data_IF_958624883756
#
_entry.id   IF_958624883756
#
_cell.length_a   1.000
_cell.length_b   1.000
_cell.length_c   1.000
_cell.angle_alpha   90.00
_cell.angle_beta   90.00
_cell.angle_gamma   90.00
#
_symmetry.space_group_name_H-M   'P 1'
#
loop_
_entity.id
_entity.type
_entity.pdbx_description
1 polymer ?
#
# COMPACT_ATOMS: atom_id res chain seq x y z
N UNK A 1 31.93 6.65 8.88
CA UNK A 1 30.99 5.20 8.52
C UNK A 1 31.06 5.32 7.54
N UNK A 2 31.51 4.80 6.77
CA UNK A 2 31.24 4.37 5.02
C UNK A 2 31.59 2.80 5.55
N UNK A 3 30.50 1.88 5.77
CA UNK A 3 30.65 0.66 5.17
C UNK A 3 29.41 -0.37 5.91
N UNK A 4 28.32 0.39 6.90
CA UNK A 4 27.17 -0.16 7.44
C UNK A 4 25.94 0.18 6.60
N UNK A 5 25.54 -1.20 6.21
CA UNK A 5 24.04 -0.53 5.12
C UNK A 5 23.07 -0.19 6.35
N UNK A 6 22.82 0.92 5.58
CA UNK A 6 22.20 2.01 6.63
C UNK A 6 20.82 1.01 6.96
N UNK A 7 20.37 0.78 8.35
CA UNK A 7 19.18 0.16 8.41
C UNK A 7 17.85 0.75 8.72
N UNK A 8 18.36 2.51 8.69
CA UNK A 8 16.96 3.28 8.71
C UNK A 8 16.94 4.57 7.81
N UNK A 9 16.40 4.84 7.16
CA UNK A 9 16.58 6.22 6.75
C UNK A 9 15.79 7.45 7.50
N UNK A 10 17.19 8.17 8.07
CA UNK A 10 16.70 9.65 8.72
C UNK A 10 16.36 10.50 7.84
N UNK A 11 15.15 10.34 7.53
CA UNK A 11 14.57 11.42 6.89
C UNK A 11 13.73 12.64 7.90
N UNK A 12 13.49 13.50 8.00
CA UNK A 12 12.62 15.14 8.60
C UNK A 12 11.41 14.66 7.92
N UNK A 13 10.24 15.26 8.72
CA UNK A 13 9.29 15.59 8.08
C UNK A 13 9.03 16.40 6.72
N UNK A 14 9.89 17.65 7.04
CA UNK A 14 10.11 18.38 5.68
C UNK A 14 11.06 17.87 4.41
N UNK A 15 11.86 16.74 4.47
CA UNK A 15 12.00 16.03 3.60
C UNK A 15 10.58 15.07 3.01
N UNK A 16 10.53 14.46 3.71
CA UNK A 16 9.61 13.62 3.39
C UNK A 16 8.33 14.27 2.42
N UNK A 17 7.81 15.76 2.91
CA UNK A 17 7.49 16.78 2.09
C UNK A 17 7.60 17.35 1.11
N UNK A 18 8.74 17.20 0.84
CA UNK A 18 9.78 18.21 -0.62
C UNK A 18 10.06 16.76 -1.68
N UNK A 19 9.88 15.35 -0.90
CA UNK A 19 9.96 14.70 -1.79
C UNK A 19 8.91 13.71 -2.46
N UNK A 20 7.69 13.95 -1.66
CA UNK A 20 6.56 13.57 -2.00
C UNK A 20 5.67 14.34 -2.74
N UNK A 21 6.21 16.38 -2.60
CA UNK A 21 5.14 17.08 -3.41
C UNK A 21 5.79 17.36 -4.86
N UNK A 22 7.48 17.72 -5.19
CA UNK A 22 8.30 17.96 -6.08
C UNK A 22 9.10 17.36 -6.30
N UNK A 23 8.96 15.95 -6.07
CA UNK A 23 10.55 15.08 -6.76
C UNK A 23 9.63 13.93 -7.32
N UNK A 24 10.67 13.21 -8.24
CA UNK A 24 9.73 12.02 -8.87
C UNK A 24 9.90 11.00 -7.77
N UNK A 25 9.37 9.44 -7.75
CA UNK A 25 9.74 8.22 -7.03
C UNK A 25 11.14 7.75 -6.91
N UNK A 26 11.73 8.04 -8.14
CA UNK A 26 13.13 7.26 -8.42
C UNK A 26 14.40 7.49 -7.07
N UNK A 27 14.63 6.56 -6.97
CA UNK A 27 15.88 6.38 -5.54
C UNK A 27 17.19 6.74 -6.14
N UNK A 28 17.45 7.85 -6.91
CA UNK A 28 18.63 8.38 -7.00
C UNK A 28 19.63 9.31 -6.23
N UNK A 29 20.61 9.14 -5.98
CA UNK A 29 21.69 10.45 -5.38
C UNK A 29 21.37 11.79 -5.77
N UNK A 30 21.17 11.71 -6.70
CA UNK A 30 20.49 12.84 -7.24
C UNK A 30 19.48 13.76 -6.98
N UNK A 31 18.55 12.91 -6.73
CA UNK A 31 17.08 13.54 -6.00
C UNK A 31 17.07 13.27 -4.35
N UNK A 32 18.33 12.52 -4.01
CA UNK A 32 18.68 12.69 -2.64
C UNK A 32 19.36 14.22 -2.36
N UNK A 33 19.78 14.41 -3.35
CA UNK A 33 20.71 15.85 -3.06
C UNK A 33 19.56 17.11 -2.88
N UNK A 34 18.17 16.59 -4.07
CA UNK A 34 17.93 18.24 -4.71
C UNK A 34 16.39 18.00 -3.32
N UNK A 35 16.43 16.56 -2.75
CA UNK A 35 15.68 16.85 -1.37
C UNK A 35 16.01 17.30 -0.40
N UNK A 36 17.33 17.66 -0.42
CA UNK A 36 17.76 18.43 1.04
C UNK A 36 17.68 19.98 0.64
N UNK A 37 18.57 19.88 -0.81
CA UNK A 37 18.26 21.75 -1.14
C UNK A 37 16.83 22.25 -0.89
N UNK A 38 15.81 21.19 -1.57
CA UNK A 38 14.20 21.71 -1.58
C UNK A 38 14.12 21.69 0.03
N UNK A 39 14.70 20.76 1.02
CA UNK A 39 13.98 21.17 2.55
C UNK A 39 14.53 22.37 2.90
N UNK A 40 15.72 22.93 2.65
CA UNK A 40 16.14 24.41 3.20
C UNK A 40 15.50 25.35 2.84
N UNK A 41 14.97 25.31 1.51
CA UNK A 41 14.16 26.47 1.15
C UNK A 41 12.51 26.05 1.62
N UNK A 42 12.37 25.06 1.78
CA UNK A 42 11.00 24.78 2.46
C UNK A 42 10.65 25.41 3.86
N UNK A 43 11.71 24.90 4.72
CA UNK A 43 12.30 25.38 6.17
C UNK A 43 11.96 27.15 6.49
N UNK A 44 13.01 27.85 5.21
CA UNK A 44 13.15 29.18 5.20
C UNK A 44 12.00 29.81 4.49
N UNK A 45 11.07 29.23 4.04
CA UNK A 45 9.68 30.04 3.26
C UNK A 45 8.39 29.68 4.28
N UNK A 46 8.22 28.39 4.54
CA UNK A 46 7.33 28.08 5.75
C UNK A 46 7.43 27.71 7.32
N UNK A 47 6.70 28.20 8.07
CA UNK A 47 6.77 27.39 9.83
C UNK A 47 7.08 26.14 9.66
N UNK A 48 7.05 25.62 10.81
CA UNK A 48 6.82 23.74 11.32
C UNK A 48 5.22 23.53 10.84
N UNK A 49 4.42 24.59 11.35
CA UNK A 49 2.67 24.43 11.51
C UNK A 49 2.65 24.29 10.17
N UNK A 50 3.14 24.70 8.94
CA UNK A 50 2.64 24.81 7.74
C UNK A 50 3.00 23.49 7.11
N UNK A 51 4.34 23.42 7.50
CA UNK A 51 4.91 22.04 6.72
C UNK A 51 3.98 20.81 7.39
N UNK A 52 3.70 21.01 8.72
CA UNK A 52 3.08 19.64 9.57
C UNK A 52 1.38 19.40 8.13
N UNK A 53 1.16 20.90 8.23
CA UNK A 53 -0.03 20.79 7.55
C UNK A 53 -0.31 20.04 6.31
N UNK A 54 0.72 20.33 5.67
CA UNK A 54 0.99 20.02 3.95
C UNK A 54 1.27 18.65 4.31
N UNK A 55 2.01 17.64 4.91
CA UNK A 55 2.51 16.74 5.86
C UNK A 55 1.30 15.87 5.58
N UNK A 56 0.22 16.60 6.79
CA UNK A 56 -0.80 15.67 7.03
C UNK A 56 -2.00 15.91 6.03
N UNK A 57 -1.61 16.66 4.60
CA UNK A 57 -2.94 16.34 3.49
C UNK A 57 -2.46 15.75 2.46
N UNK A 58 -1.13 15.19 2.75
CA UNK A 58 -0.34 14.73 1.10
C UNK A 58 0.07 13.61 2.16
N UNK A 59 0.29 12.56 2.84
CA UNK A 59 0.58 11.72 2.54
C UNK A 59 0.02 10.48 2.61
N UNK A 60 0.76 9.43 2.07
CA UNK A 60 -0.11 7.98 1.75
C UNK A 60 0.02 7.50 2.90
N UNK A 61 -1.66 7.20 3.70
CA UNK A 61 -1.63 6.19 4.56
C UNK A 61 -2.47 4.73 4.32
N UNK A 62 -2.06 4.12 2.95
CA UNK A 62 -2.20 3.07 2.68
C UNK A 62 -4.00 3.03 2.22
N UNK A 63 -4.88 1.81 1.55
CA UNK A 63 -5.93 1.96 1.09
C UNK A 63 -6.44 2.92 0.44
N UNK A 64 -5.62 3.56 -0.47
CA UNK A 64 -5.80 4.44 -1.40
C UNK A 64 -6.14 5.83 -0.41
N UNK A 65 -6.06 5.90 0.44
CA UNK A 65 -6.24 7.24 1.62
C UNK A 65 -4.64 8.13 1.67
N UNK A 66 -5.22 9.41 0.82
CA UNK A 66 -4.03 10.42 1.01
C UNK A 66 -4.37 11.47 2.02
N UNK A 67 -3.48 11.52 3.08
CA UNK A 67 -3.78 12.68 3.78
C UNK A 67 -4.79 11.90 5.20
N UNK A 68 -4.66 12.76 6.27
CA UNK A 68 -5.03 12.06 7.64
C UNK A 68 -6.57 12.12 7.69
N UNK A 69 -7.37 12.88 6.82
CA UNK A 69 -8.62 13.07 6.79
C UNK A 69 -9.25 12.33 5.79
N UNK A 70 -8.91 11.83 4.24
CA UNK A 70 -9.16 10.97 3.66
C UNK A 70 -8.72 9.25 4.61
N UNK A 71 -7.81 9.42 5.54
CA UNK A 71 -7.60 7.78 5.98
C UNK A 71 -8.62 7.81 7.09
N UNK A 72 -8.93 8.77 7.67
CA UNK A 72 -9.92 8.87 9.19
C UNK A 72 -11.14 8.36 8.47
N UNK A 73 -11.64 8.63 7.23
CA UNK A 73 -12.62 8.09 6.53
C UNK A 73 -13.13 6.55 5.69
N UNK A 74 -11.49 7.05 5.16
CA UNK A 74 -11.50 4.98 4.71
C UNK A 74 -11.14 4.25 5.70
N UNK A 75 -10.77 4.42 7.25
CA UNK A 75 -10.78 3.48 7.73
C UNK A 75 -11.93 3.55 9.04
N UNK A 76 -12.21 4.33 9.63
CA UNK A 76 -13.42 4.80 11.08
C UNK A 76 -14.47 5.35 9.95
N UNK A 77 -14.93 5.72 9.21
CA UNK A 77 -16.68 6.48 8.56
C UNK A 77 -16.47 7.83 9.00
N UNK A 78 -15.58 8.55 9.56
CA UNK A 78 -15.78 9.48 10.35
C UNK A 78 -14.84 10.86 10.09
N UNK A 79 -15.18 12.38 10.41
CA UNK A 79 -14.15 13.27 9.90
C UNK A 79 -12.94 13.73 10.86
N UNK A 80 -11.89 13.74 10.39
CA UNK A 80 -10.80 13.59 11.50
C UNK A 80 -10.77 14.47 12.96
N UNK A 81 -11.78 15.33 12.87
CA UNK A 81 -12.37 16.09 13.84
C UNK A 81 -12.94 15.17 14.88
N UNK A 82 -13.10 13.96 14.43
CA UNK A 82 -14.11 13.41 15.54
C UNK A 82 -13.43 12.45 15.60
N UNK A 83 -12.62 11.56 15.64
CA UNK A 83 -11.60 10.56 15.92
C UNK A 83 -11.40 10.46 17.34
N UNK A 84 -11.24 9.27 18.29
CA UNK A 84 -10.80 8.99 19.16
C UNK A 84 -9.16 9.63 19.49
N UNK A 85 -8.35 9.22 20.54
CA UNK A 85 -6.88 9.10 20.93
C UNK A 85 -6.36 8.17 20.34
N UNK A 86 -7.44 6.77 20.37
CA UNK A 86 -6.67 5.51 19.84
C UNK A 86 -6.77 5.23 18.71
N UNK A 87 -7.84 6.47 17.52
CA UNK A 87 -8.16 5.86 16.44
C UNK A 87 -6.91 7.11 15.84
N UNK A 88 -6.71 8.03 16.69
CA UNK A 88 -5.67 9.07 16.12
C UNK A 88 -4.01 8.33 16.12
N UNK A 89 -4.01 7.11 16.99
CA UNK A 89 -2.69 6.79 17.30
C UNK A 89 -2.96 5.76 16.59
N UNK A 90 -3.94 5.16 16.44
CA UNK A 90 -3.90 4.06 14.62
C UNK A 90 -3.59 4.76 13.55
N UNK A 91 -3.86 5.43 13.10
CA UNK A 91 -3.50 6.66 12.31
C UNK A 91 -2.12 7.09 12.16
N UNK A 92 -1.46 7.47 13.41
CA UNK A 92 -0.29 8.23 13.53
C UNK A 92 0.70 7.03 13.28
N UNK A 93 0.82 5.80 13.73
CA UNK A 93 1.08 4.69 12.81
C UNK A 93 1.57 4.19 11.70
N UNK A 94 0.33 4.62 10.79
CA UNK A 94 0.54 4.45 9.15
C UNK A 94 1.76 4.86 8.05
N UNK A 95 2.45 6.08 8.70
CA UNK A 95 3.40 6.90 7.82
C UNK A 95 4.39 5.83 8.13
N UNK A 96 4.94 4.94 9.01
CA UNK A 96 5.86 4.06 8.78
C UNK A 96 6.14 2.77 7.82
N UNK A 97 5.20 2.34 7.73
CA UNK A 97 5.13 1.54 6.58
C UNK A 97 3.45 1.59 6.02
N UNK A 98 2.80 1.71 5.47
CA UNK A 98 0.98 2.03 5.74
C UNK A 98 0.50 0.68 5.10
N UNK A 99 0.96 0.12 4.18
CA UNK A 99 0.87 -1.44 4.04
C UNK A 99 0.97 -2.01 5.40
N UNK A 100 2.04 -2.23 6.00
CA UNK A 100 2.35 -3.20 7.03
C UNK A 100 1.09 -2.79 7.88
N UNK A 101 1.02 -1.64 8.54
CA UNK A 101 0.50 -1.36 9.71
C UNK A 101 -0.92 -1.47 9.63
N UNK A 102 -1.24 -1.35 8.32
CA UNK A 102 -3.05 -1.17 7.77
C UNK A 102 -4.08 -1.90 8.84
N UNK A 103 -4.91 -1.47 9.45
CA UNK A 103 -5.26 -2.34 10.07
C UNK A 103 -6.62 -2.90 9.55
N UNK A 104 -6.45 -2.75 8.07
CA UNK A 104 -8.09 -3.56 7.66
C UNK A 104 -7.21 -5.07 7.10
N UNK A 105 -5.64 -4.90 6.80
CA UNK A 105 -4.68 -6.06 6.27
C UNK A 105 -4.33 -7.28 7.64
N UNK A 106 -3.82 -6.18 8.49
CA UNK A 106 -3.34 -6.41 8.91
C UNK A 106 -3.37 -6.15 11.02
N UNK A 107 -4.48 -6.15 11.11
CA UNK A 107 -5.26 -5.45 12.74
C UNK A 107 -4.26 -6.03 13.28
N UNK A 108 -3.75 -7.16 14.10
CA UNK A 108 -2.64 -7.57 14.56
C UNK A 108 -1.43 -6.50 15.13
N UNK A 109 -1.24 -6.26 14.14
CA UNK A 109 0.26 -5.47 13.30
C UNK A 109 -0.25 -3.55 13.86
N UNK A 110 -1.47 -3.34 13.12
CA UNK A 110 -1.51 -1.81 13.06
C UNK A 110 -2.22 -1.51 14.59
N UNK A 111 -2.48 -2.73 15.57
CA UNK A 111 -3.04 -2.86 17.13
C UNK A 111 -0.95 -2.60 17.66
N UNK A 112 -0.49 -3.29 17.37
CA UNK A 112 1.06 -2.96 18.23
C UNK A 112 1.86 -1.83 18.42
N UNK A 113 1.79 -1.53 16.73
CA UNK A 113 1.89 -0.21 16.63
C UNK A 113 1.31 0.80 17.11
N UNK A 114 -0.18 1.07 17.29
CA UNK A 114 -0.68 1.81 18.18
C UNK A 114 -0.74 1.89 19.27
N UNK A 115 -0.77 0.89 19.91
CA UNK A 115 -0.32 0.45 21.39
C UNK A 115 1.17 1.65 21.63
N UNK A 116 1.87 1.27 21.25
CA UNK A 116 3.33 2.03 20.82
C UNK A 116 3.48 3.40 21.49
N UNK A 117 2.60 4.13 19.81
CA UNK A 117 2.49 5.30 19.57
C UNK A 117 1.35 6.22 20.79
N UNK A 118 0.58 5.17 21.19
CA UNK A 118 -0.06 5.84 22.98
C UNK A 118 0.94 6.07 23.95
N UNK A 119 1.56 5.09 24.34
CA UNK A 119 2.49 5.17 25.38
C UNK A 119 3.98 5.89 25.15
N UNK A 120 3.97 6.76 23.94
CA UNK A 120 4.77 7.53 23.20
C UNK A 120 4.33 9.16 23.41
N UNK A 121 2.81 9.20 23.40
CA UNK A 121 2.04 10.01 23.41
C UNK A 121 2.15 10.36 24.87
N UNK A 122 1.96 9.67 26.24
CA UNK A 122 1.53 9.49 27.25
C UNK A 122 3.10 10.10 27.95
N UNK A 123 4.43 9.30 27.16
CA UNK A 123 5.77 9.45 27.54
C UNK A 123 5.87 10.97 27.55
N UNK A 124 5.37 11.68 26.43
CA UNK A 124 6.24 13.19 26.31
C UNK A 124 5.19 13.96 26.92
N UNK A 125 3.70 13.99 27.28
CA UNK A 125 3.16 14.25 27.97
C UNK A 125 1.81 15.42 27.46
N UNK A 126 1.57 14.45 25.85
CA UNK A 126 0.47 14.83 24.84
C UNK A 126 -0.90 14.51 25.33
N UNK A 127 -0.88 13.01 26.41
CA UNK A 127 -2.09 13.09 26.88
C UNK A 127 -1.83 12.05 28.46
N UNK A 128 -2.90 12.70 28.93
CA UNK A 128 -2.57 12.04 30.58
C UNK A 128 -3.00 10.84 30.76
N UNK A 129 -2.17 9.89 31.92
CA UNK A 129 -2.12 8.32 32.18
C UNK A 129 -3.79 8.07 32.10
N UNK A 130 -4.76 9.01 32.28
CA UNK A 130 -6.18 8.19 32.37
C UNK A 130 -6.57 7.96 30.87
N UNK A 131 -6.33 9.18 29.96
CA UNK A 131 -6.47 8.70 28.60
C UNK A 131 -6.06 8.04 27.90
N UNK A 132 -4.40 7.52 28.24
CA UNK A 132 -3.91 6.68 27.71
C UNK A 132 -4.19 5.26 28.18
N UNK A 133 -5.08 5.11 29.42
CA UNK A 133 -5.52 3.68 29.51
C UNK A 133 -6.77 3.42 28.61
N UNK A 134 -7.64 4.86 29.15
CA UNK A 134 -9.05 4.19 27.86
C UNK A 134 -8.70 4.03 26.68
N UNK A 135 -7.22 4.70 26.03
CA UNK A 135 -7.39 4.14 24.97
C UNK A 135 -6.72 3.48 24.62
N UNK A 136 -5.98 2.54 25.50
CA UNK A 136 -5.88 1.33 24.93
C UNK A 136 -6.73 0.23 25.41
N UNK A 137 -7.78 0.45 26.05
CA UNK A 137 -8.63 -0.27 26.14
C UNK A 137 -9.57 -0.32 25.04
N UNK A 138 -9.85 0.88 24.35
CA UNK A 138 -10.60 1.21 23.08
C UNK A 138 -10.46 0.01 22.30
N UNK A 139 -12.01 -0.37 21.74
CA UNK A 139 -12.09 -1.25 20.58
C UNK A 139 -12.61 -0.59 19.19
N UNK A 140 -11.30 -0.17 18.69
CA UNK A 140 -11.72 0.49 17.66
C UNK A 140 -12.57 -0.90 16.42
N UNK A 141 -13.35 0.52 15.68
CA UNK A 141 -14.32 -0.47 14.60
C UNK A 141 -13.46 0.14 13.27
N UNK A 142 -12.93 -0.92 12.50
CA UNK A 142 -12.35 -0.49 11.40
C UNK A 142 -13.51 -1.33 10.00
N UNK A 143 -13.27 0.21 9.28
CA UNK A 143 -14.48 -0.25 8.63
C UNK A 143 -13.58 -0.79 7.49
N UNK A 144 -14.38 -1.92 6.98
CA UNK A 144 -13.98 -3.10 6.12
C UNK A 144 -15.09 -2.84 4.63
N UNK A 145 -14.80 -2.80 3.66
CA UNK A 145 -14.73 -2.53 2.13
C UNK A 145 -16.27 -3.18 1.81
N UNK A 146 -16.59 -4.21 2.58
CA UNK A 146 -17.76 -5.28 2.85
C UNK A 146 -18.91 -4.03 2.37
N UNK A 147 -18.72 -3.05 3.21
CA UNK A 147 -20.12 -1.99 3.06
C UNK A 147 -20.58 -1.13 1.75
N UNK A 148 -19.50 -1.61 0.88
CA UNK A 148 -19.43 -0.15 -0.53
C UNK A 148 -19.77 -1.64 -1.27
N UNK A 149 -21.51 -2.19 -2.19
CA UNK A 149 -21.59 -2.67 -3.05
C UNK A 149 -20.49 -2.25 -4.17
N UNK A 150 -18.97 -2.76 -4.19
CA UNK A 150 -18.50 -2.33 -5.74
C UNK A 150 -18.57 -3.54 -6.83
N UNK A 151 -19.49 -2.40 -7.99
CA UNK A 151 -19.49 -2.97 -8.71
C UNK A 151 -18.16 -2.91 -9.75
N UNK A 152 -17.68 -3.58 -9.88
CA UNK A 152 -16.46 -3.98 -10.74
C UNK A 152 -17.00 -3.03 -12.55
N UNK A 153 -17.38 -1.66 -12.15
CA UNK A 153 -17.16 -1.23 -13.22
C UNK A 153 -16.35 0.04 -13.75
N UNK A 154 -15.02 0.48 -13.08
CA UNK A 154 -14.45 0.81 -13.16
C UNK A 154 -14.05 1.52 -14.96
N UNK A 155 -14.42 0.39 -16.16
CA UNK A 155 -14.24 0.65 -17.60
C UNK A 155 -15.57 1.45 -18.02
N UNK A 156 -16.63 0.94 -16.83
CA UNK A 156 -18.13 1.60 -18.05
C UNK A 156 -17.98 3.26 -17.28
N UNK A 157 -17.34 3.28 -16.05
CA UNK A 157 -17.46 4.91 -15.29
C UNK A 157 -16.20 5.45 -16.26
N UNK A 158 -15.59 4.81 -17.03
CA UNK A 158 -14.47 5.60 -17.79
C UNK A 158 -14.68 6.02 -19.13
N UNK A 159 -15.88 5.24 -19.42
CA UNK A 159 -16.40 4.88 -20.51
C UNK A 159 -17.49 6.32 -20.87
N UNK A 160 -18.02 6.23 -19.63
CA UNK A 160 -19.18 7.59 -18.98
C UNK A 160 -18.63 8.47 -18.90
N UNK A 161 -17.73 8.64 -18.54
CA UNK A 161 -16.74 9.74 -18.32
C UNK A 161 -16.40 10.04 -19.29
N UNK A 162 -15.80 9.76 -20.63
CA UNK A 162 -15.10 9.89 -21.63
C UNK A 162 -16.23 10.87 -22.25
N UNK A 163 -17.72 10.01 -22.34
CA UNK A 163 -18.91 10.29 -23.32
C UNK A 163 -19.48 12.22 -22.70
N UNK A 164 -19.52 12.37 -21.29
CA UNK A 164 -19.91 13.37 -20.71
C UNK A 164 -18.51 14.43 -20.82
N UNK A 165 -16.95 13.92 -20.81
CA UNK A 165 -16.15 15.09 -20.83
C UNK A 165 -16.48 15.51 -22.25
N UNK A 166 -16.53 14.82 -23.20
CA UNK A 166 -16.74 15.25 -24.62
C UNK A 166 -17.92 16.19 -25.03
N UNK A 167 -18.81 16.25 -24.33
CA UNK A 167 -20.42 16.83 -24.37
C UNK A 167 -20.04 18.51 -23.85
N UNK A 168 -19.39 18.16 -22.12
CA UNK A 168 -19.14 19.51 -21.39
C UNK A 168 -17.67 20.12 -21.20
N UNK A 169 -16.70 19.34 -21.54
CA UNK A 169 -15.48 19.70 -21.51
C UNK A 169 -15.06 19.77 -19.85
N UNK A 170 -14.68 20.90 -19.21
CA UNK A 170 -13.40 20.97 -17.93
C UNK A 170 -15.04 21.14 -16.57
N UNK A 171 -16.21 21.45 -17.43
CA UNK A 171 -17.84 21.89 -16.74
C UNK A 171 -18.14 20.12 -16.56
N UNK A 172 -17.79 19.37 -16.91
CA UNK A 172 -18.33 17.99 -16.46
C UNK A 172 -18.06 17.74 -14.77
N UNK A 173 -16.85 18.06 -14.55
CA UNK A 173 -15.90 17.71 -13.22
C UNK A 173 -16.64 18.73 -12.34
N UNK A 174 -17.22 20.32 -12.47
CA UNK A 174 -17.50 21.25 -11.59
C UNK A 174 -19.11 21.64 -12.03
N UNK A 175 -19.93 20.70 -12.00
CA UNK A 175 -21.21 21.22 -12.42
C UNK A 175 -22.35 20.37 -11.89
N UNK A 176 -21.41 19.35 -10.97
CA UNK A 176 -22.16 18.28 -10.26
C UNK A 176 -23.33 17.62 -11.16
N UNK A 177 -22.60 16.56 -12.33
CA UNK A 177 -23.66 16.19 -12.81
C UNK A 177 -24.04 14.41 -12.46
N UNK A 178 -25.10 13.92 -12.31
CA UNK A 178 -25.54 12.68 -12.10
C UNK A 178 -25.44 11.94 -13.46
N UNK A 179 -24.91 10.80 -13.90
CA UNK A 179 -24.86 9.71 -14.76
C UNK A 179 -25.40 8.38 -14.57
N UNK A 180 -26.58 8.38 -15.35
CA UNK A 180 -27.43 6.80 -14.74
C UNK A 180 -27.14 6.01 -16.29
N UNK A 181 -26.66 5.39 -15.37
CA UNK A 181 -26.38 4.20 -16.65
C UNK A 181 -27.29 2.77 -16.94
N UNK A 182 -26.99 1.82 -17.78
CA UNK A 182 -28.20 0.94 -17.89
C UNK A 182 -27.60 -0.67 -17.44
N UNK A 183 -26.27 -0.46 -16.56
CA UNK A 183 -25.69 -1.57 -16.19
C UNK A 183 -26.51 -2.28 -14.81
N UNK A 184 -26.48 -3.48 -14.82
CA UNK A 184 -27.01 -3.93 -13.78
C UNK A 184 -25.96 -4.87 -12.95
N UNK A 185 -25.70 -4.45 -11.32
CA UNK A 185 -24.47 -5.30 -10.45
C UNK A 185 -24.50 -6.17 -10.57
N UNK A 186 -25.56 -7.47 -10.39
CA UNK A 186 -25.57 -8.56 -10.87
C UNK A 186 -24.72 -8.90 -11.96
N UNK A 187 -25.10 -8.69 -12.70
CA UNK A 187 -24.70 -9.27 -14.53
C UNK A 187 -23.17 -8.94 -14.38
N UNK A 188 -23.12 -7.66 -13.92
CA UNK A 188 -21.52 -6.85 -13.85
C UNK A 188 -20.53 -7.50 -13.19
N UNK A 189 -20.93 -8.20 -11.68
CA UNK A 189 -20.27 -8.82 -11.60
C UNK A 189 -20.48 -10.29 -11.86
N UNK A 190 -21.16 -11.21 -12.26
CA UNK A 190 -21.24 -12.56 -12.99
C UNK A 190 -20.16 -12.59 -14.21
N UNK A 191 -20.30 -11.58 -15.10
CA UNK A 191 -19.39 -10.72 -16.35
C UNK A 191 -18.24 -10.68 -15.87
N UNK A 192 -17.68 -9.93 -14.97
CA UNK A 192 -16.35 -9.72 -14.95
C UNK A 192 -15.59 -11.16 -13.93
N UNK A 193 -16.55 -11.53 -13.44
CA UNK A 193 -15.90 -13.49 -12.53
C UNK A 193 -15.67 -13.97 -13.54
N UNK A 194 -16.74 -14.39 -14.85
CA UNK A 194 -16.47 -15.09 -15.87
C UNK A 194 -14.67 -14.95 -16.40
N UNK A 195 -14.93 -13.82 -17.34
CA UNK A 195 -13.44 -13.01 -17.92
C UNK A 195 -12.39 -13.30 -17.27
N UNK A 196 -12.12 -13.29 -15.85
CA UNK A 196 -11.18 -13.36 -14.65
C UNK A 196 -10.94 -14.85 -14.65
N UNK A 197 -11.90 -15.86 -14.72
CA UNK A 197 -11.67 -17.07 -14.58
C UNK A 197 -11.24 -17.87 -16.06
N UNK A 198 -11.76 -16.86 -16.65
CA UNK A 198 -11.18 -17.36 -18.60
C UNK A 198 -9.87 -16.92 -18.79
N UNK A 199 -9.63 -15.73 -18.11
CA UNK A 199 -8.12 -15.35 -18.21
C UNK A 199 -6.77 -16.32 -17.33
N UNK A 200 -7.37 -16.70 -16.53
CA UNK A 200 -6.88 -17.62 -15.49
C UNK A 200 -6.75 -19.13 -15.80
N UNK A 201 -7.48 -19.45 -16.85
CA UNK A 201 -7.59 -20.77 -16.93
C UNK A 201 -6.79 -21.06 -18.61
N UNK A 202 -6.98 -19.63 -19.48
CA UNK A 202 -6.22 -19.27 -20.40
C UNK A 202 -4.57 -19.62 -20.26
N UNK A 203 -4.06 -18.51 -18.98
CA UNK A 203 -3.22 -18.64 -18.84
C UNK A 203 -1.66 -19.82 -17.91
N UNK A 204 -2.58 -20.96 -17.07
CA UNK A 204 -2.22 -21.88 -16.96
C UNK A 204 -1.76 -22.82 -17.59
N UNK A 205 -2.50 -22.50 -18.98
CA UNK A 205 -2.02 -22.91 -20.16
C UNK A 205 -0.32 -22.69 -21.16
N UNK A 206 -0.25 -21.91 -20.42
CA UNK A 206 0.76 -21.01 -21.15
C UNK A 206 2.07 -21.53 -20.15
N UNK A 207 3.33 -21.21 -21.29
CA UNK A 207 4.16 -21.47 -20.68
C UNK A 207 4.85 -20.65 -19.47
N UNK A 208 5.25 -20.75 -18.26
CA UNK A 208 5.99 -19.62 -17.28
C UNK A 208 6.42 -18.63 -17.90
N UNK A 209 6.34 -17.41 -17.87
CA UNK A 209 7.25 -16.36 -18.20
C UNK A 209 8.01 -15.59 -17.20
N UNK A 210 8.02 -16.16 -16.13
CA UNK A 210 9.33 -15.87 -15.41
C UNK A 210 8.40 -14.66 -14.30
N UNK A 211 9.44 -14.49 -13.33
CA UNK A 211 8.76 -13.42 -12.29
C UNK A 211 8.78 -11.77 -13.22
N UNK A 212 8.24 -11.21 -12.62
CA UNK A 212 7.96 -9.56 -13.16
C UNK A 212 9.30 -8.69 -13.30
N UNK A 213 9.72 -8.91 -11.97
CA UNK A 213 11.30 -7.97 -11.74
C UNK A 213 11.70 -8.85 -10.67
N UNK A 214 13.36 -8.37 -10.49
CA UNK A 214 13.97 -8.92 -9.71
C UNK A 214 14.54 -8.01 -8.81
N UNK A 215 14.36 -7.84 -7.38
CA UNK A 215 15.31 -7.21 -6.47
C UNK A 215 16.30 -7.37 -5.69
N UNK A 216 17.18 -6.39 -5.26
CA UNK A 216 17.92 -6.99 -4.69
C UNK A 216 17.46 -6.87 -3.03
N UNK A 217 17.66 -7.70 -2.28
CA UNK A 217 16.96 -7.84 -0.97
C UNK A 217 17.90 -7.67 0.40
N UNK A 218 17.34 -6.89 1.20
CA UNK A 218 18.60 -6.89 2.28
C UNK A 218 18.61 -7.86 3.00
N UNK A 219 20.19 -8.44 3.86
CA UNK A 219 20.26 -8.99 4.29
C UNK A 219 19.40 -9.42 5.56
N UNK A 220 19.07 -8.49 6.19
CA UNK A 220 18.13 -8.42 7.48
C UNK A 220 16.90 -8.57 7.37
N UNK A 221 16.12 -9.24 7.90
CA UNK A 221 15.08 -9.42 8.02
C UNK A 221 14.01 -8.35 8.16
N UNK A 222 14.64 -7.53 9.77
CA UNK A 222 13.50 -6.53 10.23
C UNK A 222 13.56 -5.36 8.65
N UNK A 223 14.63 -4.70 8.33
CA UNK A 223 14.55 -3.88 6.84
C UNK A 223 13.94 -4.51 6.07
N UNK A 224 13.99 -5.66 5.63
CA UNK A 224 12.82 -5.88 4.28
C UNK A 224 11.51 -5.80 4.87
N UNK A 225 11.20 -6.24 6.05
CA UNK A 225 9.92 -5.89 6.66
C UNK A 225 9.19 -4.87 6.44
N UNK A 226 10.55 -3.40 6.88
CA UNK A 226 10.52 -1.90 6.76
C UNK A 226 9.76 -1.04 5.37
N UNK A 227 11.07 -2.15 4.84
CA UNK A 227 11.09 -1.77 2.83
C UNK A 227 9.97 -2.14 1.94
N UNK A 228 9.26 -3.38 2.46
CA UNK A 228 8.52 -3.95 1.58
C UNK A 228 7.76 -3.67 0.72
N UNK A 229 7.06 -2.39 1.29
CA UNK A 229 6.07 -1.51 0.71
C UNK A 229 6.64 -0.79 -0.64
N UNK A 230 7.79 -0.23 -0.29
CA UNK A 230 8.57 0.51 -1.61
C UNK A 230 9.06 -0.73 -2.19
N UNK A 231 9.58 -1.76 -1.90
CA UNK A 231 10.00 -2.85 -3.11
C UNK A 231 8.51 -3.24 -3.76
N UNK A 232 7.51 -3.65 -3.23
CA UNK A 232 6.39 -3.87 -4.31
C UNK A 232 5.04 -2.51 -4.69
N UNK A 233 5.68 -1.26 -4.68
CA UNK A 233 4.87 0.02 -4.77
C UNK A 233 4.69 0.03 -6.39
N UNK A 234 5.54 -0.28 -7.29
CA UNK A 234 5.00 -0.65 -8.57
C UNK A 234 4.20 -1.68 -9.03
N UNK A 235 4.11 -2.31 -8.18
CA UNK A 235 3.53 -3.96 -8.41
C UNK A 235 2.21 -4.00 -7.52
N UNK A 236 1.12 -3.55 -7.80
CA UNK A 236 0.15 -3.16 -6.76
C UNK A 236 -1.09 -4.72 -6.87
N UNK A 237 -1.71 -4.94 -6.28
CA UNK A 237 -2.48 -6.06 -6.03
C UNK A 237 -3.42 -5.46 -7.06
N UNK A 238 -4.03 -6.69 -7.89
CA UNK A 238 -4.76 -6.36 -8.88
C UNK A 238 -6.52 -7.43 -8.24
N UNK A 239 -7.12 -6.90 -7.57
CA UNK A 239 -8.13 -8.04 -7.21
C UNK A 239 -7.50 -9.06 -6.40
N UNK A 240 -7.86 -10.03 -6.89
CA UNK A 240 -7.42 -12.06 -6.12
C UNK A 240 -6.72 -12.23 -6.83
N UNK A 241 -5.25 -11.23 -7.50
CA UNK A 241 -4.23 -11.82 -8.14
C UNK A 241 -3.00 -10.67 -7.38
N UNK A 242 -2.57 -11.50 -5.92
CA UNK A 242 -1.79 -10.54 -5.38
C UNK A 242 -0.40 -10.58 -5.20
N UNK A 243 0.73 -9.36 -5.27
CA UNK A 243 1.70 -8.97 -5.27
C UNK A 243 2.50 -9.63 -3.90
N UNK A 244 3.63 -10.47 -4.47
CA UNK A 244 4.54 -11.22 -3.36
C UNK A 244 5.78 -10.81 -3.86
N UNK A 245 6.54 -11.10 -3.10
CA UNK A 245 8.27 -11.14 -2.88
C UNK A 245 8.63 -12.22 -2.23
N UNK A 246 9.64 -13.14 -3.14
CA UNK A 246 10.66 -14.42 -3.00
C UNK A 246 11.42 -14.28 -1.67
N UNK A 247 11.42 -15.14 -0.38
CA UNK A 247 12.62 -14.96 0.18
C UNK A 247 13.29 -16.02 -0.14
N UNK A 248 12.48 -17.25 -0.12
CA UNK A 248 13.18 -19.01 -0.68
C UNK A 248 12.31 -19.21 -1.69
N UNK A 249 12.94 -20.05 -2.54
CA UNK A 249 12.68 -20.66 -3.83
C UNK A 249 13.21 -21.92 -3.66
N UNK A 250 12.60 -23.19 -3.70
CA UNK A 250 13.30 -24.41 -4.47
C UNK A 250 11.91 -25.30 -4.81
N UNK A 251 12.56 -26.15 -5.26
CA UNK A 251 11.41 -27.33 -6.64
C UNK A 251 10.25 -27.49 -5.78
N UNK A 252 10.47 -27.88 -4.19
CA UNK A 252 9.38 -27.99 -3.53
C UNK A 252 8.42 -26.95 -2.68
N UNK A 253 8.81 -25.91 -2.90
CA UNK A 253 8.58 -24.45 -1.84
C UNK A 253 9.13 -23.33 -2.30
N UNK A 254 7.93 -22.54 -2.48
CA UNK A 254 8.01 -20.96 -2.81
C UNK A 254 7.62 -20.43 -1.53
N UNK A 255 8.36 -19.47 -0.77
CA UNK A 255 8.19 -18.57 0.17
C UNK A 255 8.29 -17.48 0.36
N UNK A 256 6.99 -16.61 0.13
CA UNK A 256 7.09 -15.35 -0.41
C UNK A 256 6.31 -14.06 0.68
N UNK A 257 6.61 -13.44 0.61
CA UNK A 257 6.39 -12.31 1.32
C UNK A 257 5.17 -11.19 0.66
N UNK A 258 4.37 -10.63 1.79
CA UNK A 258 3.26 -9.63 1.39
C UNK A 258 3.79 -8.21 1.78
N UNK A 259 3.01 -7.28 1.01
CA UNK A 259 3.07 -5.95 1.37
C UNK A 259 2.57 -5.68 2.90
N UNK A 260 1.73 -6.29 3.18
CA UNK A 260 1.58 -6.12 4.59
C UNK A 260 2.17 -7.37 5.65
N UNK A 261 3.50 -7.58 5.31
CA UNK A 261 4.50 -8.30 5.56
C UNK A 261 4.19 -10.15 6.11
N UNK A 262 2.78 -10.50 5.67
CA UNK A 262 2.73 -11.55 6.16
C UNK A 262 3.67 -12.80 5.21
N UNK A 263 3.63 -13.65 5.26
CA UNK A 263 4.45 -14.67 4.57
C UNK A 263 3.51 -15.57 4.31
N UNK A 264 3.70 -16.57 2.63
CA UNK A 264 2.95 -17.42 2.14
C UNK A 264 3.88 -18.67 1.89
N UNK A 265 3.37 -19.63 2.20
CA UNK A 265 4.04 -20.59 1.68
C UNK A 265 3.28 -21.35 0.68
N UNK A 266 3.80 -21.90 -0.76
CA UNK A 266 3.07 -22.17 -1.89
C UNK A 266 4.07 -23.97 -1.91
N UNK A 267 3.09 -24.54 -2.27
CA UNK A 267 3.81 -25.87 -2.15
C UNK A 267 2.54 -26.36 -3.29
N UNK A 268 3.45 -28.10 -3.63
CA UNK A 268 1.98 -29.13 -3.99
C UNK A 268 1.15 -28.30 -5.51
N UNK A 269 0.65 -28.48 -5.49
CA UNK A 269 -0.41 -27.93 -6.87
C UNK A 269 -0.04 -26.26 -7.04
N UNK A 270 0.31 -25.41 -6.40
CA UNK A 270 0.34 -24.21 -6.77
C UNK A 270 1.30 -23.33 -6.96
N UNK A 271 2.68 -25.02 -6.82
CA UNK A 271 4.01 -24.59 -8.16
C UNK A 271 3.85 -25.08 -9.53
N UNK A 272 2.85 -26.17 -9.57
CA UNK A 272 2.47 -26.60 -11.14
C UNK A 272 2.42 -25.71 -12.04
N UNK A 273 2.23 -24.63 -12.18
CA UNK A 273 2.30 -23.33 -13.07
C UNK A 273 3.39 -22.86 -13.37
N UNK A 274 4.15 -22.61 -12.75
CA UNK A 274 5.59 -22.35 -12.36
C UNK A 274 6.72 -23.10 -12.40
N UNK A 275 6.67 -24.62 -12.09
CA UNK A 275 7.64 -25.70 -12.20
C UNK A 275 8.92 -25.19 -13.21
N UNK A 276 8.81 -24.88 -14.05
CA UNK A 276 9.73 -24.52 -15.07
C UNK A 276 10.81 -23.76 -14.10
N UNK A 277 9.71 -22.45 -13.90
CA UNK A 277 11.44 -21.49 -12.97
C UNK A 277 11.77 -21.94 -11.52
N UNK A 278 11.62 -23.11 -11.40
CA UNK A 278 11.83 -23.33 -10.20
C UNK A 278 13.35 -24.72 -10.00
N UNK A 279 13.67 -24.41 -11.74
CA UNK A 279 14.50 -25.50 -11.66
C UNK A 279 15.78 -24.83 -11.75
N UNK A 280 16.99 -25.68 -10.74
CA UNK A 280 18.39 -25.38 -10.80
C UNK A 280 18.74 -24.94 -12.80
N UNK A 281 18.27 -25.60 -13.50
CA UNK A 281 18.83 -25.35 -15.00
C UNK A 281 17.46 -24.26 -15.56
N UNK A 282 17.17 -23.94 -14.89
CA UNK A 282 16.05 -22.52 -15.42
C UNK A 282 17.46 -21.43 -15.82
N UNK A 283 16.40 -20.54 -17.37
CA UNK A 283 17.33 -19.56 -17.45
C UNK A 283 16.96 -18.82 -16.20
N UNK A 284 18.31 -17.43 -16.66
CA UNK A 284 18.03 -16.50 -15.25
C UNK A 284 16.84 -15.62 -15.76
N UNK A 285 15.84 -15.63 -16.70
CA UNK A 285 14.91 -14.13 -16.47
C UNK A 285 13.64 -14.90 -16.47
N UNK A 286 13.48 -16.46 -16.11
CA UNK A 286 12.28 -17.18 -15.15
C UNK A 286 12.78 -17.82 -14.45
N UNK A 287 13.73 -18.01 -13.84
CA UNK A 287 14.31 -18.43 -12.54
C UNK A 287 13.68 -18.21 -11.36
N UNK A 288 12.74 -18.64 -10.84
CA UNK A 288 12.37 -17.96 -8.91
C UNK A 288 13.26 -18.14 -8.10
N UNK A 289 13.92 -17.15 -7.83
CA UNK A 289 15.13 -17.35 -6.88
C UNK A 289 14.67 -15.97 -5.70
N UNK A 290 15.09 -15.59 -4.08
CA UNK A 290 14.89 -14.87 -3.58
C UNK A 290 14.91 -13.36 -4.33
N UNK A 291 14.49 -12.56 -3.43
CA UNK A 291 14.18 -11.17 -4.76
C UNK A 291 13.41 -11.32 -5.67
N UNK A 292 12.94 -12.42 -6.26
CA UNK A 292 11.68 -12.09 -7.31
C UNK A 292 10.84 -11.67 -6.88
N UNK A 293 9.50 -11.06 -7.88
CA UNK A 293 8.47 -10.31 -7.72
C UNK A 293 7.40 -11.75 -8.59
N UNK A 294 6.62 -12.19 -7.96
CA UNK A 294 5.78 -12.65 -8.21
C UNK A 294 4.32 -12.87 -7.97
N UNK A 295 3.07 -12.79 -8.87
CA UNK A 295 1.88 -12.88 -8.79
C UNK A 295 1.14 -14.22 -7.99
N UNK A 296 0.37 -14.12 -7.10
CA UNK A 296 -0.19 -15.07 -6.22
C UNK A 296 -1.57 -15.11 -6.49
N UNK A 297 -2.26 -15.89 -6.02
CA UNK A 297 -3.80 -16.24 -6.12
C UNK A 297 -4.11 -17.05 -5.05
N UNK A 298 -4.78 -16.73 -4.10
CA UNK A 298 -5.82 -17.57 -3.20
C UNK A 298 -6.69 -18.48 -3.89
N UNK A 299 -6.47 -19.97 -3.59
CA UNK A 299 -7.08 -21.06 -4.39
C UNK A 299 -7.90 -21.62 -2.82
#
# INVERSE_FOLDING_TARGET
NVGKAKSQGASTITMQVARNVYLSSEKTFTRKIYEILLTFKLEHLLTKNQILEIYMNQIFLGNRAYGFAAASEAYFGKPLQSISIAEAAMLAGLPKAPSAYNPISNYKRARARQLHIIDRMEENGFITAQEAAQAREEKLKIRTHTDSTRVHAEYVAEMARQLIFAQYGNEAYTRGLNVYTTINAAEQDAAYLALRQGIMTYERRQHYRGPEKFVNLPANAADLEENIDDLLADHPDNGDVLSAMVLEANAKKIVAMRPNGDTLEITGDGLKPVQSGLSDKAPPNIRIRRGAIIRVVQT
#
